data_IF_963375138299
#
_entry.id   IF_963375138299
#
_cell.length_a   1.000
_cell.length_b   1.000
_cell.length_c   1.000
_cell.angle_alpha   90.00
_cell.angle_beta   90.00
_cell.angle_gamma   90.00
#
_symmetry.space_group_name_H-M   'P 1'
#
loop_
_entity.id
_entity.type
_entity.pdbx_description
1 polymer ?
#
# COMPACT_ATOMS: atom_id res chain seq x y z
N UNK A 1 -9.17 50.15 20.19
CA UNK A 1 -9.40 48.64 20.12
C UNK A 1 -8.60 47.81 19.30
N UNK A 2 -8.50 46.33 20.29
CA UNK A 2 -7.70 45.79 20.40
C UNK A 2 -7.96 44.77 18.96
N UNK A 3 -6.83 44.92 18.08
CA UNK A 3 -6.06 43.69 16.82
C UNK A 3 -5.77 42.62 17.20
N UNK A 4 -6.55 41.53 16.61
CA UNK A 4 -5.63 40.50 17.30
C UNK A 4 -4.83 39.74 16.35
N UNK A 5 -3.50 39.11 16.83
CA UNK A 5 -2.89 38.44 15.78
C UNK A 5 -3.35 36.71 15.89
N UNK A 6 -3.26 36.20 14.23
CA UNK A 6 -3.99 34.94 14.38
C UNK A 6 -2.06 34.18 13.71
N UNK A 7 -2.34 33.35 14.09
CA UNK A 7 -1.56 32.68 13.43
C UNK A 7 -1.49 31.09 12.93
N UNK A 8 -1.55 30.97 11.83
CA UNK A 8 -2.22 29.52 11.23
C UNK A 8 -0.13 28.76 10.60
N UNK A 9 -0.62 27.75 11.86
CA UNK A 9 0.56 26.63 11.65
C UNK A 9 0.52 25.38 11.41
N UNK A 10 1.18 24.74 10.11
CA UNK A 10 1.51 23.66 9.82
C UNK A 10 3.04 23.02 10.06
N UNK A 11 3.17 21.42 10.27
CA UNK A 11 4.35 20.80 10.44
C UNK A 11 4.04 19.33 10.15
N UNK A 12 4.44 18.85 9.13
CA UNK A 12 4.77 17.15 9.06
C UNK A 12 5.37 16.83 9.77
N UNK A 13 4.76 15.77 10.24
CA UNK A 13 5.75 14.47 11.19
C UNK A 13 5.87 13.27 10.14
N UNK A 14 7.29 13.02 10.19
CA UNK A 14 7.48 11.37 10.05
C UNK A 14 8.30 10.73 10.72
N UNK A 15 7.65 9.39 11.05
CA UNK A 15 8.25 9.01 12.27
C UNK A 15 8.92 7.31 11.59
N UNK A 16 10.49 7.44 11.30
CA UNK A 16 10.90 6.15 10.77
C UNK A 16 11.69 4.91 11.76
N UNK A 17 11.11 4.01 12.24
CA UNK A 17 11.90 2.82 13.20
C UNK A 17 12.53 2.32 12.24
N UNK A 18 13.67 2.12 12.51
CA UNK A 18 14.21 1.00 11.83
C UNK A 18 14.69 0.02 12.94
N UNK A 19 14.04 -0.90 13.14
CA UNK A 19 14.49 -1.82 14.26
C UNK A 19 15.45 -2.98 13.74
N UNK A 20 16.78 -2.83 13.57
CA UNK A 20 17.63 -4.25 13.40
C UNK A 20 17.28 -5.42 13.93
N UNK A 21 16.42 -5.63 14.71
CA UNK A 21 15.79 -6.59 15.29
C UNK A 21 14.84 -6.85 14.47
N UNK A 22 15.12 -7.33 13.21
CA UNK A 22 14.68 -7.61 11.66
C UNK A 22 13.90 -8.92 12.85
N UNK A 23 12.38 -9.26 12.57
CA UNK A 23 12.17 -10.58 12.76
C UNK A 23 12.12 -11.11 11.40
N UNK A 24 12.94 -12.28 11.43
CA UNK A 24 12.67 -12.98 10.39
C UNK A 24 11.67 -13.19 9.61
N UNK A 25 11.59 -13.11 8.22
CA UNK A 25 10.13 -13.46 7.20
C UNK A 25 10.43 -14.44 6.30
N UNK A 26 9.60 -15.34 6.55
CA UNK A 26 9.36 -16.54 5.48
C UNK A 26 7.94 -16.12 4.82
N UNK A 27 8.30 -15.83 3.32
CA UNK A 27 7.32 -15.74 2.54
C UNK A 27 7.37 -16.32 1.03
N UNK A 28 6.12 -16.93 1.28
CA UNK A 28 5.28 -17.96 -0.11
C UNK A 28 4.80 -17.36 -1.15
N UNK A 29 4.89 -16.80 -2.10
CA UNK A 29 4.30 -16.62 -3.06
C UNK A 29 3.66 -17.21 -4.15
N UNK A 30 2.45 -17.54 -4.47
CA UNK A 30 1.39 -18.19 -5.10
C UNK A 30 1.00 -17.21 -6.10
N UNK A 31 1.58 -17.42 -7.16
CA UNK A 31 1.32 -16.91 -8.79
C UNK A 31 0.44 -17.86 -9.07
N UNK A 32 -0.63 -17.25 -9.90
CA UNK A 32 -1.76 -17.65 -11.17
C UNK A 32 -0.88 -17.77 -12.11
N UNK A 33 -0.52 -18.70 -12.97
CA UNK A 33 0.13 -19.05 -14.04
C UNK A 33 -1.13 -19.73 -14.89
N UNK A 34 -2.77 -19.33 -14.82
CA UNK A 34 -3.38 -19.87 -15.37
C UNK A 34 -3.50 -19.39 -17.10
N UNK A 35 -4.14 -19.91 -18.32
CA UNK A 35 -3.80 -19.09 -19.16
C UNK A 35 -4.73 -18.00 -19.68
N UNK A 36 -5.48 -17.44 -19.10
CA UNK A 36 -5.91 -15.94 -18.83
C UNK A 36 -4.96 -14.90 -18.72
N UNK A 37 -3.93 -15.37 -17.71
CA UNK A 37 -2.57 -14.34 -17.41
C UNK A 37 -1.85 -13.85 -18.72
N UNK A 38 -2.13 -14.51 -20.27
CA UNK A 38 -1.35 -14.06 -21.27
C UNK A 38 -2.45 -13.08 -21.69
N UNK A 39 -3.59 -12.63 -21.06
CA UNK A 39 -4.63 -11.57 -21.38
C UNK A 39 -3.85 -10.16 -20.96
N UNK A 40 -3.63 -9.22 -21.72
CA UNK A 40 -3.11 -7.92 -21.63
C UNK A 40 -4.13 -7.15 -20.52
N UNK A 41 -3.20 -6.30 -19.95
CA UNK A 41 -3.38 -5.30 -18.90
C UNK A 41 -4.34 -3.69 -19.50
N UNK A 42 -4.88 -2.45 -18.49
CA UNK A 42 -4.12 -1.50 -19.03
C UNK A 42 -2.94 -1.10 -19.87
N UNK A 43 -2.82 -0.02 -21.27
CA UNK A 43 -1.17 -0.39 -21.19
C UNK A 43 -0.84 -1.04 -22.29
N UNK A 44 -1.66 -2.29 -22.37
CA UNK A 44 -0.98 -3.36 -23.21
C UNK A 44 0.22 -3.96 -23.10
N UNK A 45 0.53 -4.17 -21.53
CA UNK A 45 1.78 -5.49 -21.05
C UNK A 45 0.38 -6.84 -20.48
N UNK A 46 0.96 -7.49 -21.18
CA UNK A 46 0.61 -9.04 -20.30
C UNK A 46 0.53 -9.13 -18.71
N UNK A 47 -0.83 -9.56 -18.40
CA UNK A 47 -0.91 -9.82 -16.94
C UNK A 47 0.28 -10.86 -16.08
N UNK A 48 0.99 -11.39 -16.55
CA UNK A 48 2.19 -12.17 -16.26
C UNK A 48 3.17 -11.80 -16.63
N UNK A 49 3.57 -10.52 -17.54
CA UNK A 49 4.90 -9.48 -17.73
C UNK A 49 4.67 -8.11 -16.84
N UNK A 50 3.39 -8.14 -16.19
CA UNK A 50 3.32 -7.20 -15.50
C UNK A 50 3.46 -8.05 -13.67
N UNK A 51 2.91 -8.99 -13.65
CA UNK A 51 3.24 -10.09 -12.06
C UNK A 51 4.64 -10.22 -12.23
N UNK A 52 5.64 -10.67 -13.43
CA UNK A 52 6.95 -11.09 -13.10
C UNK A 52 7.66 -9.49 -12.85
N UNK A 53 7.24 -8.47 -13.39
CA UNK A 53 7.63 -6.85 -12.88
C UNK A 53 7.82 -7.08 -11.93
N UNK A 54 6.72 -6.84 -11.17
CA UNK A 54 6.44 -6.87 -9.94
C UNK A 54 6.74 -7.75 -8.76
N UNK A 55 6.99 -8.83 -8.84
CA UNK A 55 7.59 -10.11 -7.75
C UNK A 55 9.20 -9.46 -8.25
N UNK A 56 10.01 -9.34 -9.29
CA UNK A 56 11.01 -9.05 -9.44
C UNK A 56 11.37 -7.78 -9.05
N UNK A 57 10.82 -6.68 -8.54
CA UNK A 57 10.88 -5.67 -8.08
C UNK A 57 10.93 -5.74 -6.04
N UNK A 58 9.80 -6.54 -5.99
CA UNK A 58 9.97 -7.11 -4.43
C UNK A 58 10.84 -8.03 -3.84
N UNK A 59 11.64 -9.04 -4.95
CA UNK A 59 13.04 -9.66 -4.57
C UNK A 59 13.87 -8.40 -4.42
N UNK A 60 13.71 -7.71 -5.13
CA UNK A 60 15.04 -6.27 -5.13
C UNK A 60 14.81 -5.41 -4.13
N UNK A 61 14.10 -5.53 -3.56
CA UNK A 61 13.46 -4.53 -1.98
C UNK A 61 14.05 -5.98 -1.40
N UNK A 62 13.76 -7.08 -1.04
CA UNK A 62 14.08 -7.93 -0.15
C UNK A 62 15.59 -8.61 -0.02
N UNK A 63 15.86 -7.99 -1.55
CA UNK A 63 17.12 -8.32 -1.27
C UNK A 63 18.09 -7.00 -0.96
N UNK A 64 17.67 -6.15 -1.28
CA UNK A 64 18.46 -4.72 -0.53
C UNK A 64 18.11 -4.80 1.06
N UNK A 65 16.94 -5.06 1.73
CA UNK A 65 17.02 -5.41 3.21
C UNK A 65 17.92 -6.46 3.61
N UNK A 66 17.66 -7.05 3.30
CA UNK A 66 19.08 -8.79 3.45
C UNK A 66 20.24 -7.72 3.70
N UNK A 67 21.16 -7.20 2.85
CA UNK A 67 22.12 -6.76 2.26
C UNK A 67 22.37 -5.85 3.83
N UNK A 68 22.10 -4.98 4.36
CA UNK A 68 21.60 -5.01 6.12
C UNK A 68 20.91 -5.21 7.05
N UNK A 69 21.14 -6.82 7.09
CA UNK A 69 20.97 -7.56 8.06
C UNK A 69 22.30 -8.46 7.83
N UNK A 70 23.14 -8.62 8.92
CA UNK A 70 24.24 -9.16 9.44
C UNK A 70 23.66 -10.86 9.94
N UNK A 71 22.63 -10.96 10.86
CA UNK A 71 22.41 -12.48 11.17
C UNK A 71 21.40 -12.81 9.83
N UNK A 72 22.10 -13.99 9.69
CA UNK A 72 21.68 -14.83 8.19
C UNK A 72 20.01 -15.78 8.80
N UNK A 73 20.28 -15.63 10.03
CA UNK A 73 18.48 -16.37 10.47
C UNK A 73 17.43 -15.08 10.39
N UNK A 74 17.88 -13.89 10.60
CA UNK A 74 16.97 -12.95 10.20
C UNK A 74 16.76 -12.20 9.15
N UNK A 75 17.28 -13.09 7.92
CA UNK A 75 17.26 -12.54 6.72
C UNK A 75 15.86 -12.90 6.28
N UNK A 76 15.37 -12.22 5.12
CA UNK A 76 14.09 -12.75 4.39
C UNK A 76 14.53 -14.05 3.59
N UNK A 77 13.36 -15.00 3.39
CA UNK A 77 13.43 -15.99 2.71
C UNK A 77 11.85 -16.10 1.74
N UNK A 78 12.12 -16.51 0.63
CA UNK A 78 11.23 -16.25 -0.54
C UNK A 78 11.18 -17.86 -0.89
N UNK A 79 9.90 -17.54 -1.22
CA UNK A 79 9.35 -19.50 -1.86
C UNK A 79 8.41 -18.65 -3.15
N UNK A 80 8.21 -19.30 -4.39
CA UNK A 80 7.91 -19.42 -5.52
C UNK A 80 6.74 -20.41 -5.70
N UNK A 81 5.83 -20.40 -5.74
CA UNK A 81 4.74 -21.08 -5.85
C UNK A 81 3.64 -20.85 -7.70
N UNK A 82 3.81 -21.82 -8.11
CA UNK A 82 2.36 -21.54 -9.25
C UNK A 82 1.78 -22.11 -9.16
N UNK A 83 0.39 -22.01 -9.82
CA UNK A 83 -0.89 -22.58 -9.58
C UNK A 83 -1.63 -22.59 -11.32
N UNK A 84 -2.28 -23.46 -11.83
CA UNK A 84 -2.95 -23.33 -12.97
C UNK A 84 -3.82 -24.94 -13.27
N UNK A 85 -2.78 -25.77 -13.74
CA UNK A 85 -3.58 -26.88 -14.20
C UNK A 85 -4.11 -27.63 -12.99
N UNK A 86 -4.36 -28.82 -13.34
CA UNK A 86 -5.47 -29.93 -12.90
C UNK A 86 -4.26 -31.00 -11.94
N UNK A 87 -3.48 -30.90 -12.37
CA UNK A 87 -1.96 -31.73 -11.73
C UNK A 87 -1.03 -30.95 -10.74
N UNK A 88 -0.79 -31.86 -10.03
CA UNK A 88 0.12 -31.11 -8.96
C UNK A 88 1.64 -32.09 -8.97
N UNK A 89 2.85 -31.43 -9.33
CA UNK A 89 3.83 -31.61 -9.61
C UNK A 89 4.41 -31.38 -8.20
N UNK A 90 5.84 -32.56 -8.51
CA UNK A 90 6.63 -32.05 -7.41
C UNK A 90 7.65 -30.47 -7.36
N UNK A 91 8.64 -30.29 -7.26
CA UNK A 91 9.58 -28.79 -6.99
C UNK A 91 9.66 -29.04 -8.54
N UNK A 92 9.46 -27.76 -9.02
CA UNK A 92 9.71 -27.51 -10.68
C UNK A 92 8.65 -26.60 -11.43
N UNK A 93 9.18 -26.69 -12.58
CA UNK A 93 8.02 -25.67 -13.55
C UNK A 93 7.86 -26.31 -14.54
N UNK A 94 7.29 -27.52 -13.85
CA UNK A 94 6.90 -28.37 -15.42
C UNK A 94 5.64 -28.18 -15.63
N UNK A 95 5.49 -28.74 -17.25
CA UNK A 95 4.04 -28.75 -18.04
C UNK A 95 3.82 -30.43 -18.41
N UNK A 96 2.31 -30.25 -18.34
CA UNK A 96 1.40 -32.09 -18.65
C UNK A 96 0.83 -31.81 -19.72
N UNK A 97 0.48 -32.73 -20.77
CA UNK A 97 -0.64 -32.81 -21.53
C UNK A 97 -1.31 -33.28 -21.20
N UNK A 98 -2.56 -32.47 -21.74
CA UNK A 98 -4.32 -33.11 -21.42
C UNK A 98 -4.77 -33.04 -22.77
N UNK A 99 -4.99 -34.62 -23.86
CA UNK A 99 -5.25 -34.25 -24.99
C UNK A 99 -4.53 -33.51 -25.86
N UNK A 100 -4.49 -32.51 -26.51
CA UNK A 100 -3.92 -31.69 -27.50
C UNK A 100 -3.41 -30.56 -26.63
N UNK A 101 -3.66 -30.12 -25.73
CA UNK A 101 -3.54 -29.30 -24.59
C UNK A 101 -1.94 -29.61 -23.82
N UNK A 102 -1.06 -28.42 -23.18
CA UNK A 102 -0.13 -28.58 -22.83
C UNK A 102 -0.46 -27.23 -21.14
N UNK A 103 -0.71 -28.13 -20.21
CA UNK A 103 -1.03 -27.28 -19.25
C UNK A 103 0.57 -27.04 -18.47
N UNK A 104 0.51 -26.08 -17.26
CA UNK A 104 1.38 -26.44 -16.39
C UNK A 104 0.86 -27.09 -15.08
N UNK A 105 1.94 -27.72 -14.65
CA UNK A 105 1.67 -27.95 -13.03
C UNK A 105 1.52 -27.31 -11.84
N UNK A 106 0.75 -27.28 -10.96
CA UNK A 106 0.90 -26.39 -9.54
C UNK A 106 2.03 -27.36 -9.02
N UNK A 107 3.00 -25.90 -8.41
CA UNK A 107 3.84 -26.49 -7.85
C UNK A 107 4.68 -25.27 -7.44
N UNK A 108 5.50 -26.10 -6.51
CA UNK A 108 6.85 -25.25 -5.85
C UNK A 108 7.58 -25.20 -6.70
N UNK A 109 8.00 -23.99 -7.52
CA UNK A 109 8.63 -23.42 -8.53
C UNK A 109 10.12 -23.28 -7.95
N UNK A 110 10.44 -22.76 -6.62
CA UNK A 110 11.59 -22.44 -5.99
C UNK A 110 11.08 -22.76 -4.04
N UNK A 111 11.78 -22.97 -3.67
CA UNK A 111 11.50 -23.17 -1.60
C UNK A 111 11.95 -21.94 -1.59
N UNK A 112 12.16 -22.06 0.21
CA UNK A 112 12.27 -21.08 0.86
C UNK A 112 13.49 -20.78 0.94
N UNK A 113 14.13 -19.77 0.18
CA UNK A 113 15.91 -19.60 -0.20
C UNK A 113 15.85 -17.89 0.02
N UNK A 114 17.15 -17.64 0.69
CA UNK A 114 17.56 -16.38 1.43
C UNK A 114 17.71 -15.46 -0.07
N UNK A 115 16.71 -14.51 0.09
CA UNK A 115 16.70 -13.79 -0.79
C UNK A 115 18.04 -12.65 -0.89
N UNK A 116 18.92 -12.60 -1.39
CA UNK A 116 19.81 -12.48 -1.47
C UNK A 116 21.24 -13.08 -3.21
N UNK A 117 22.07 -12.06 -3.02
CA UNK A 117 22.81 -12.24 -4.14
C UNK A 117 22.68 -13.95 -5.16
N UNK A 118 22.87 -14.79 -5.19
CA UNK A 118 22.95 -15.66 -6.35
C UNK A 118 21.08 -16.08 -5.95
N UNK A 119 20.64 -16.26 -4.06
CA UNK A 119 19.16 -16.26 -3.90
C UNK A 119 18.65 -16.02 -4.74
N UNK A 120 18.70 -14.51 -5.03
CA UNK A 120 17.32 -13.16 -5.37
C UNK A 120 17.55 -13.64 -6.91
N UNK A 121 18.91 -13.79 -8.01
CA UNK A 121 19.62 -13.98 -9.39
C UNK A 121 18.48 -15.51 -9.05
N UNK A 122 18.40 -16.70 -8.72
CA UNK A 122 17.99 -17.55 -9.01
C UNK A 122 16.05 -17.47 -9.12
N UNK A 123 15.93 -16.82 -7.65
CA UNK A 123 14.44 -16.59 -7.55
C UNK A 123 14.05 -15.39 -8.72
N UNK A 124 14.20 -14.69 -9.54
CA UNK A 124 13.85 -13.55 -10.68
C UNK A 124 13.97 -14.70 -12.14
N UNK A 125 15.37 -15.60 -11.90
CA UNK A 125 15.34 -16.73 -13.05
C UNK A 125 13.77 -17.31 -13.35
N UNK A 126 13.55 -18.21 -11.69
CA UNK A 126 12.13 -19.25 -12.13
C UNK A 126 11.19 -18.36 -12.09
N UNK A 127 11.32 -16.96 -11.76
CA UNK A 127 9.81 -16.17 -11.76
C UNK A 127 10.05 -16.38 -13.45
N UNK A 128 10.72 -15.92 -13.93
CA UNK A 128 10.82 -15.48 -15.16
C UNK A 128 10.51 -16.34 -16.37
N UNK A 129 10.86 -17.88 -16.02
CA UNK A 129 10.45 -18.81 -16.36
C UNK A 129 9.22 -19.42 -16.54
N UNK A 130 8.17 -19.19 -15.90
CA UNK A 130 6.94 -19.21 -15.51
C UNK A 130 5.96 -18.50 -16.75
N UNK A 131 5.23 -19.66 -17.55
CA UNK A 131 4.49 -19.07 -18.36
C UNK A 131 3.01 -19.61 -18.39
N UNK A 132 1.97 -18.64 -18.92
CA UNK A 132 0.66 -18.82 -18.66
C UNK A 132 -0.01 -20.25 -19.45
N UNK A 133 -0.61 -21.28 -18.87
CA UNK A 133 -1.03 -22.37 -19.19
C UNK A 133 -2.18 -23.10 -18.59
N UNK A 134 -2.90 -23.35 -18.91
CA UNK A 134 -3.97 -24.25 -18.27
C UNK A 134 -5.82 -23.16 -17.33
N UNK A 135 -5.80 -23.95 -16.89
CA UNK A 135 -6.96 -23.66 -15.77
C UNK A 135 -6.80 -22.90 -14.65
N UNK A 136 -7.52 -22.71 -13.50
CA UNK A 136 -7.28 -21.86 -12.15
C UNK A 136 -7.33 -22.92 -11.41
N UNK A 137 -6.73 -23.68 -10.82
CA UNK A 137 -6.03 -24.52 -9.68
C UNK A 137 -5.59 -23.96 -8.05
N UNK A 138 -6.26 -22.74 -7.86
CA UNK A 138 -5.99 -22.07 -6.91
C UNK A 138 -5.82 -22.45 -5.27
N UNK A 139 -7.15 -23.96 -4.92
CA UNK A 139 -7.14 -24.49 -4.22
C UNK A 139 -5.33 -25.24 -3.66
N UNK A 140 -4.59 -25.79 -5.14
CA UNK A 140 -3.69 -26.50 -5.33
C UNK A 140 -2.24 -25.38 -5.02
N UNK A 141 -2.44 -23.94 -5.67
CA UNK A 141 -1.57 -23.26 -4.74
C UNK A 141 -1.12 -23.08 -3.70
N UNK A 142 -2.60 -22.77 -2.55
CA UNK A 142 -2.32 -22.82 -1.08
C UNK A 142 -1.92 -24.18 -0.75
N UNK A 143 -2.72 -25.03 -1.26
CA UNK A 143 -1.84 -26.13 -0.02
C UNK A 143 -0.54 -26.04 -0.24
N UNK A 144 0.35 -26.48 -1.88
CA UNK A 144 1.89 -26.10 -2.09
C UNK A 144 2.54 -24.88 -0.68
N UNK A 145 1.74 -23.98 -0.83
CA UNK A 145 2.12 -22.79 0.36
C UNK A 145 2.03 -23.50 1.57
N UNK A 146 1.09 -24.41 1.69
CA UNK A 146 1.30 -24.54 3.26
C UNK A 146 2.11 -25.53 3.25
N UNK A 147 2.30 -26.33 2.86
CA UNK A 147 3.68 -27.89 2.86
C UNK A 147 4.79 -27.01 2.98
N UNK A 148 5.22 -25.90 1.98
CA UNK A 148 6.68 -24.98 2.21
C UNK A 148 6.56 -24.88 3.31
N UNK A 149 5.35 -23.83 3.90
CA UNK A 149 6.02 -23.29 5.26
C UNK A 149 5.91 -24.14 6.15
N UNK A 150 5.22 -25.43 6.35
CA UNK A 150 5.22 -26.64 7.26
C UNK A 150 6.32 -26.92 6.92
N UNK A 151 7.18 -27.41 6.01
CA UNK A 151 8.50 -28.12 5.56
C UNK A 151 9.20 -27.02 6.05
N UNK A 152 9.81 -26.13 5.23
CA UNK A 152 11.05 -25.17 5.33
C UNK A 152 10.58 -23.86 5.99
N UNK A 153 9.33 -23.34 6.67
CA UNK A 153 9.25 -22.55 7.51
C UNK A 153 10.10 -22.34 8.90
N UNK A 154 10.66 -21.48 8.87
CA UNK A 154 11.30 -20.88 10.37
C UNK A 154 10.22 -21.13 11.70
N UNK A 155 10.93 -21.02 12.99
CA UNK A 155 9.76 -21.25 13.84
C UNK A 155 9.88 -20.12 14.34
N UNK A 156 11.01 -19.30 14.15
CA UNK A 156 10.97 -17.93 14.44
C UNK A 156 10.96 -16.44 13.97
N UNK A 157 10.72 -17.11 12.27
CA UNK A 157 9.82 -16.06 11.46
C UNK A 157 8.40 -16.05 11.48
N UNK A 158 7.87 -14.99 10.85
CA UNK A 158 7.02 -14.39 10.58
C UNK A 158 6.35 -14.76 9.40
N UNK A 159 5.29 -15.97 9.05
CA UNK A 159 5.09 -16.24 8.14
C UNK A 159 4.15 -15.39 7.41
N UNK A 160 4.38 -15.36 5.98
CA UNK A 160 3.49 -14.53 4.84
C UNK A 160 2.83 -15.59 3.79
N UNK A 161 1.57 -15.33 3.45
CA UNK A 161 1.44 -16.05 1.59
C UNK A 161 0.87 -14.80 1.18
N UNK A 162 1.29 -14.56 -0.15
CA UNK A 162 1.31 -13.12 -0.88
C UNK A 162 0.58 -13.94 -2.36
N UNK A 163 -1.08 -14.13 -2.12
CA UNK A 163 -1.76 -15.10 -3.09
C UNK A 163 -2.29 -13.91 -4.39
N UNK A 164 -1.89 -14.46 -5.78
CA UNK A 164 -2.07 -13.86 -6.47
C UNK A 164 -2.97 -14.18 -7.65
N UNK A 165 -3.85 -13.08 -8.27
CA UNK A 165 -4.73 -14.06 -9.19
C UNK A 165 -5.77 -12.82 -10.24
N UNK A 166 -5.83 -13.35 -11.42
CA UNK A 166 -6.25 -12.45 -12.41
C UNK A 166 -7.96 -12.67 -12.63
N UNK A 167 -8.53 -13.84 -11.64
CA UNK A 167 -10.00 -14.46 -11.89
C UNK A 167 -10.28 -15.24 -11.04
N UNK A 168 -11.16 -15.72 -11.39
CA UNK A 168 -11.98 -16.76 -10.20
C UNK A 168 -11.16 -18.20 -10.70
N UNK A 169 -11.19 -18.55 -9.40
CA UNK A 169 -10.68 -20.15 -9.03
C UNK A 169 -11.84 -21.64 -10.07
N UNK A 170 -10.89 -22.06 -11.02
CA UNK A 170 -11.93 -22.93 -12.32
C UNK A 170 -11.05 -23.60 -12.53
N UNK A 171 -12.43 -24.58 -12.72
CA UNK A 171 -11.40 -26.24 -13.43
C UNK A 171 -11.41 -26.03 -15.15
N UNK A 172 -12.35 -25.75 -15.22
CA UNK A 172 -12.94 -25.05 -16.74
C UNK A 172 -13.25 -23.60 -17.29
N UNK A 173 -14.60 -23.59 -16.64
CA UNK A 173 -15.61 -22.63 -17.08
C UNK A 173 -16.11 -22.21 -15.81
N UNK A 174 -16.12 -20.36 -15.15
CA UNK A 174 -16.40 -20.22 -14.65
C UNK A 174 -16.21 -20.54 -13.36
N UNK A 175 -16.78 -19.49 -12.45
CA UNK A 175 -16.61 -20.19 -10.97
C UNK A 175 -16.51 -21.33 -10.15
N UNK A 176 -15.92 -22.22 -9.43
CA UNK A 176 -15.73 -23.62 -9.26
C UNK A 176 -15.47 -23.33 -7.56
N UNK A 177 -16.95 -24.04 -7.19
CA UNK A 177 -17.49 -23.77 -5.72
C UNK A 177 -16.34 -24.61 -4.93
N UNK A 178 -16.58 -25.66 -5.62
CA UNK A 178 -15.43 -26.73 -4.93
C UNK A 178 -14.09 -26.60 -4.94
N UNK A 179 -13.46 -25.77 -5.64
CA UNK A 179 -12.42 -25.46 -5.68
C UNK A 179 -12.23 -24.06 -4.50
N UNK A 180 -13.15 -22.84 -4.82
CA UNK A 180 -12.95 -22.44 -3.97
C UNK A 180 -12.93 -22.61 -1.90
N UNK A 181 -14.23 -23.62 -2.24
CA UNK A 181 -14.31 -24.52 -0.82
C UNK A 181 -13.15 -24.60 -0.25
N UNK A 182 -12.06 -25.70 -1.19
CA UNK A 182 -10.48 -26.06 -0.60
C UNK A 182 -10.28 -25.09 -0.49
N UNK A 183 -9.66 -23.95 -0.97
CA UNK A 183 -8.74 -22.91 -1.34
C UNK A 183 -9.04 -21.86 0.32
N UNK A 184 -10.05 -21.61 0.14
CA UNK A 184 -10.52 -21.11 1.57
C UNK A 184 -10.22 -21.68 2.89
N UNK A 185 -10.63 -23.25 2.87
CA UNK A 185 -10.36 -24.19 4.08
C UNK A 185 -8.74 -23.95 3.99
N UNK A 186 -7.81 -24.54 3.17
CA UNK A 186 -6.46 -23.77 3.40
C UNK A 186 -5.91 -22.91 4.01
N UNK A 187 -6.48 -21.81 3.27
CA UNK A 187 -5.95 -20.49 3.38
C UNK A 187 -6.73 -20.04 5.14
N UNK A 188 -7.56 -20.57 5.98
CA UNK A 188 -7.68 -20.44 7.30
C UNK A 188 -6.92 -21.49 7.39
N UNK A 189 -6.93 -22.75 7.69
CA UNK A 189 -5.48 -23.13 8.06
C UNK A 189 -4.31 -22.91 8.32
N UNK A 190 -3.82 -21.84 7.36
CA UNK A 190 -2.60 -20.88 7.11
C UNK A 190 -2.38 -19.85 8.38
N UNK A 191 -3.93 -19.33 8.16
CA UNK A 191 -4.61 -18.41 9.15
C UNK A 191 -4.48 -18.56 10.62
N UNK A 192 -4.93 -19.64 10.97
CA UNK A 192 -5.03 -20.42 12.46
C UNK A 192 -3.37 -20.85 12.94
N UNK A 193 -2.82 -21.33 11.87
CA UNK A 193 -1.13 -21.32 12.09
C UNK A 193 -0.44 -19.45 12.75
N UNK A 194 -1.12 -18.27 12.52
CA UNK A 194 -0.54 -17.08 12.64
C UNK A 194 0.11 -17.29 11.01
N UNK A 195 -0.12 -17.28 10.17
CA UNK A 195 0.48 -17.09 8.73
C UNK A 195 -0.84 -15.82 8.54
N UNK A 196 0.13 -14.57 7.91
CA UNK A 196 -0.64 -13.51 7.03
C UNK A 196 -0.90 -13.97 5.66
N UNK A 197 -2.17 -13.65 5.08
CA UNK A 197 -2.28 -14.32 3.40
C UNK A 197 -2.75 -12.45 3.12
N UNK A 198 -2.02 -12.24 2.24
CA UNK A 198 -2.88 -11.30 1.63
C UNK A 198 -3.29 -12.12 0.50
N UNK A 199 -4.03 -11.65 -0.47
CA UNK A 199 -4.77 -11.60 -2.16
C UNK A 199 -4.96 -10.28 -2.64
N UNK A 200 -4.04 -10.64 -3.89
CA UNK A 200 -4.33 -9.32 -5.22
C UNK A 200 -5.00 -10.12 -6.03
N UNK A 201 -6.02 -9.23 -6.94
CA UNK A 201 -6.65 -9.26 -7.53
C UNK A 201 -6.81 -8.69 -8.61
N UNK A 202 -6.41 -8.69 -9.92
CA UNK A 202 -6.05 -7.58 -11.59
C UNK A 202 -7.28 -8.05 -12.21
N UNK A 203 -8.76 -8.89 -11.73
CA UNK A 203 -9.48 -9.01 -12.37
C UNK A 203 -10.55 -7.49 -12.64
N UNK A 204 -10.95 -8.12 -13.81
CA UNK A 204 -12.19 -6.63 -14.07
C UNK A 204 -13.67 -6.84 -12.57
N UNK A 205 -13.69 -5.81 -12.19
CA UNK A 205 -14.61 -5.97 -10.97
C UNK A 205 -14.10 -6.32 -9.41
N UNK A 206 -12.62 -6.39 -9.75
CA UNK A 206 -11.63 -6.24 -7.96
C UNK A 206 -12.10 -4.89 -7.09
N UNK A 207 -12.77 -5.92 -5.95
CA UNK A 207 -13.41 -4.55 -5.47
C UNK A 207 -12.82 -5.23 -3.88
N UNK A 208 -11.58 -4.57 -3.47
CA UNK A 208 -11.41 -4.74 -2.12
C UNK A 208 -11.45 -4.48 -0.80
N UNK A 209 -12.75 -3.28 -1.13
CA UNK A 209 -13.59 -2.92 -0.21
C UNK A 209 -15.16 -3.28 -0.52
N UNK A 210 -15.42 -3.88 -1.41
CA UNK A 210 -16.70 -4.72 -1.29
C UNK A 210 -17.16 -5.30 -0.26
N UNK A 211 -18.45 -5.04 0.10
CA UNK A 211 -19.55 -5.53 1.12
C UNK A 211 -19.55 -6.98 1.09
N UNK A 212 -18.94 -7.94 2.18
CA UNK A 212 -19.26 -9.60 1.70
C UNK A 212 -20.39 -10.14 1.69
N UNK A 213 -21.16 -9.66 3.08
CA UNK A 213 -22.48 -9.26 3.21
C UNK A 213 -23.66 -8.75 1.97
N UNK A 214 -22.98 -7.95 1.05
CA UNK A 214 -24.13 -7.13 0.03
C UNK A 214 -24.21 -8.77 -0.66
N UNK A 215 -25.63 -8.97 -1.41
CA UNK A 215 -26.19 -9.19 -2.39
C UNK A 215 -25.51 -9.18 -3.70
N UNK A 216 -25.07 -8.34 -4.15
CA UNK A 216 -24.31 -7.73 -5.31
C UNK A 216 -23.16 -7.91 -5.29
N UNK A 217 -22.39 -8.06 -4.20
CA UNK A 217 -20.82 -8.63 -4.54
C UNK A 217 -20.44 -9.67 -4.89
N UNK A 218 -19.74 -10.06 -5.84
CA UNK A 218 -19.52 -11.37 -6.90
C UNK A 218 -18.28 -12.16 -5.82
N UNK A 219 -19.32 -13.76 -6.36
CA UNK A 219 -18.95 -14.77 -5.87
C UNK A 219 -16.85 -14.58 -6.04
N UNK A 220 -16.23 -13.99 -6.44
CA UNK A 220 -14.81 -13.32 -7.09
C UNK A 220 -14.47 -13.14 -5.72
N UNK A 221 -15.46 -11.78 -5.50
CA UNK A 221 -14.78 -11.06 -4.54
C UNK A 221 -14.72 -11.49 -2.95
N UNK A 222 -15.98 -11.65 -2.94
CA UNK A 222 -16.17 -12.73 -1.54
C UNK A 222 -14.95 -13.63 -1.52
N UNK A 223 -14.51 -14.55 -2.12
CA UNK A 223 -13.71 -15.95 -2.58
C UNK A 223 -11.82 -14.58 -1.80
N UNK A 224 -11.99 -13.99 -2.60
CA UNK A 224 -10.85 -12.78 -2.69
C UNK A 224 -10.86 -12.42 -0.87
N UNK A 225 -11.52 -12.09 -0.56
CA UNK A 225 -11.71 -11.69 1.00
C UNK A 225 -11.72 -12.67 2.21
N UNK A 226 -12.71 -13.75 1.47
CA UNK A 226 -12.27 -14.96 2.48
C UNK A 226 -10.48 -15.28 2.43
N UNK A 227 -10.31 -15.71 1.01
CA UNK A 227 -8.58 -16.32 1.48
C UNK A 227 -7.85 -15.12 2.16
N UNK A 228 -8.40 -14.05 1.71
CA UNK A 228 -7.18 -12.74 3.10
C UNK A 228 -7.18 -13.21 4.00
N UNK A 229 -6.52 -12.52 4.84
CA UNK A 229 -6.25 -12.03 6.97
C UNK A 229 -7.40 -10.87 6.71
N UNK A 230 -8.16 -10.49 6.01
CA UNK A 230 -9.46 -9.66 6.00
C UNK A 230 -10.38 -10.66 7.03
N UNK A 231 -10.76 -11.10 6.83
CA UNK A 231 -11.37 -12.27 7.50
C UNK A 231 -10.74 -13.59 7.81
N UNK A 232 -10.48 -13.71 9.04
CA UNK A 232 -9.13 -14.40 9.70
C UNK A 232 -10.18 -16.73 9.83
N UNK A 233 -11.15 -15.87 9.93
CA UNK A 233 -12.39 -17.36 10.88
C UNK A 233 -13.54 -17.80 9.09
N UNK A 234 -12.61 -16.79 8.00
CA UNK A 234 -13.59 -16.93 7.05
C UNK A 234 -13.81 -18.48 6.88
N UNK A 235 -14.85 -18.96 6.46
CA UNK A 235 -15.28 -20.33 5.38
C UNK A 235 -16.14 -20.29 4.38
N UNK A 236 -15.86 -21.27 3.82
CA UNK A 236 -17.11 -21.28 2.10
C UNK A 236 -16.80 -23.29 2.47
N UNK A 237 -18.09 -23.36 2.72
CA UNK A 237 -18.63 -24.58 2.38
C UNK A 237 -19.71 -25.04 1.30
N UNK A 238 -18.89 -25.95 0.44
CA UNK A 238 -19.73 -26.10 -0.81
C UNK A 238 -19.79 -27.80 -0.61
N UNK A 239 -21.68 -28.42 -1.11
CA UNK A 239 -22.11 -29.59 -0.42
C UNK A 239 -22.38 -29.52 -2.36
N UNK A 240 -22.14 -30.60 -3.28
CA UNK A 240 -22.36 -30.65 -4.36
C UNK A 240 -23.84 -31.40 -4.39
N UNK A 241 -24.88 -31.45 -5.45
CA UNK A 241 -25.93 -32.00 -5.87
C UNK A 241 -26.33 -32.16 -6.92
N UNK A 242 -26.77 -33.51 -7.45
CA UNK A 242 -27.39 -33.40 -8.97
C UNK A 242 -27.98 -32.82 -9.50
N UNK A 243 -28.62 -31.81 -8.69
CA UNK A 243 -29.26 -30.34 -9.94
C UNK A 243 -28.39 -28.88 -9.47
N UNK A 244 -26.72 -29.01 -9.09
CA UNK A 244 -26.06 -27.75 -8.75
C UNK A 244 -25.63 -28.25 -7.32
N UNK A 245 -24.87 -27.74 -6.68
CA UNK A 245 -24.43 -27.29 -5.35
C UNK A 245 -25.37 -26.42 -4.49
N UNK A 246 -25.04 -26.25 -3.30
CA UNK A 246 -25.49 -25.48 -2.24
C UNK A 246 -24.35 -24.78 -1.76
N UNK A 247 -23.71 -23.91 -1.35
CA UNK A 247 -22.49 -22.48 -1.47
C UNK A 247 -23.30 -21.83 -0.03
N UNK A 248 -22.30 -22.52 0.77
CA UNK A 248 -22.90 -21.23 2.01
C UNK A 248 -21.53 -20.64 3.15
N UNK A 249 -21.45 -19.13 2.75
CA UNK A 249 -20.50 -18.60 3.16
C UNK A 249 -20.61 -17.92 4.91
N UNK A 250 -19.51 -18.02 5.94
CA UNK A 250 -19.29 -17.38 6.76
C UNK A 250 -18.41 -16.65 7.09
N UNK A 251 -18.36 -15.82 6.82
CA UNK A 251 -17.12 -14.37 6.99
C UNK A 251 -16.50 -14.05 8.46
N UNK A 252 -17.19 -14.49 9.33
CA UNK A 252 -16.81 -13.59 10.94
C UNK A 252 -17.09 -12.37 11.06
N UNK A 253 -15.75 -11.45 11.58
CA UNK A 253 -15.62 -10.29 11.93
C UNK A 253 -14.34 -10.07 11.04
N UNK A 254 -14.29 -9.09 10.68
CA UNK A 254 -13.53 -8.24 10.19
C UNK A 254 -12.48 -7.55 11.29
N UNK A 255 -11.29 -7.61 11.66
CA UNK A 255 -10.26 -7.18 12.09
C UNK A 255 -10.43 -5.50 12.25
N UNK A 256 -10.25 -4.39 12.86
CA UNK A 256 -10.22 -3.36 12.61
C UNK A 256 -8.36 -3.16 11.65
N UNK A 257 -8.76 -1.98 11.14
CA UNK A 257 -7.71 -2.09 10.03
C UNK A 257 -7.13 -3.23 9.22
N UNK A 258 -7.62 -4.23 8.84
CA UNK A 258 -7.11 -5.22 8.20
C UNK A 258 -7.90 -4.74 6.46
N UNK A 259 -6.65 -4.64 5.83
CA UNK A 259 -6.56 -4.62 4.50
C UNK A 259 -5.55 -5.53 3.95
N UNK A 260 -5.86 -6.89 3.43
CA UNK A 260 -5.16 -7.81 3.19
C UNK A 260 -5.93 -8.17 1.86
N UNK A 261 -6.62 -7.59 1.57
CA UNK A 261 -7.11 -7.88 -0.41
C UNK A 261 -6.69 -6.53 -0.99
N UNK A 262 -5.81 -6.60 -1.72
CA UNK A 262 -5.43 -5.37 -3.10
C UNK A 262 -6.35 -5.95 -3.97
N UNK A 263 -6.36 -4.31 -5.11
CA UNK A 263 -6.67 -4.84 -6.56
C UNK A 263 -5.34 -3.89 -7.69
N UNK A 264 -5.14 -4.42 -8.52
CA UNK A 264 -4.40 -3.64 -9.61
C UNK A 264 -5.20 -3.60 -11.04
N UNK A 265 -5.21 -2.55 -11.60
CA UNK A 265 -5.84 -2.03 -13.07
C UNK A 265 -4.71 -2.37 -14.02
N UNK A 266 -3.82 -1.94 -13.81
CA UNK A 266 -2.26 -1.86 -14.36
C UNK A 266 -1.25 -2.49 -13.74
N UNK A 267 -0.15 -2.15 -14.60
CA UNK A 267 0.99 -2.64 -14.26
C UNK A 267 1.59 -2.04 -13.06
N UNK A 268 1.88 -0.64 -13.53
CA UNK A 268 2.47 0.31 -12.24
C UNK A 268 1.27 -0.04 -11.13
N UNK A 269 0.28 -0.13 -11.11
CA UNK A 269 -0.83 0.09 -9.91
C UNK A 269 -0.15 -1.44 -9.46
N UNK A 270 0.48 -2.61 -9.75
CA UNK A 270 0.35 -3.73 -9.40
C UNK A 270 1.94 -3.75 -8.82
N UNK A 271 2.75 -3.30 -9.50
CA UNK A 271 4.24 -2.31 -8.85
C UNK A 271 3.84 -2.28 -7.39
N UNK A 272 2.93 -0.75 -7.25
CA UNK A 272 2.89 0.08 -6.28
C UNK A 272 2.37 -1.21 -4.80
N UNK A 273 1.23 -2.00 -5.44
CA UNK A 273 0.90 -2.78 -4.73
C UNK A 273 1.28 -3.78 -3.97
N UNK A 274 2.90 -4.38 -4.70
CA UNK A 274 3.71 -5.35 -3.86
C UNK A 274 4.66 -4.54 -3.58
N UNK A 275 4.85 -3.72 -3.50
CA UNK A 275 5.92 -2.35 -3.02
C UNK A 275 4.82 -2.02 -1.58
N UNK A 276 3.59 -1.66 -1.43
CA UNK A 276 3.07 -1.40 -0.14
C UNK A 276 3.00 -2.92 0.66
N UNK A 277 2.84 -3.84 0.27
CA UNK A 277 2.79 -5.18 1.06
C UNK A 277 4.19 -5.65 1.55
N UNK A 278 5.08 -5.04 0.40
CA UNK A 278 6.98 -5.65 0.81
C UNK A 278 6.93 -4.21 2.37
N UNK A 279 5.81 -2.99 2.20
CA UNK A 279 6.59 -2.03 3.15
C UNK A 279 6.01 -2.68 4.40
N UNK A 280 4.27 -3.01 4.55
CA UNK A 280 3.46 -3.75 5.46
C UNK A 280 4.30 -4.77 6.01
N UNK A 281 4.66 -5.66 5.74
CA UNK A 281 5.14 -7.04 5.96
C UNK A 281 6.57 -6.63 6.81
N UNK A 282 7.22 -5.68 6.68
CA UNK A 282 8.90 -4.88 6.79
C UNK A 282 9.03 -4.38 8.08
N UNK A 283 7.71 -3.34 7.96
CA UNK A 283 7.55 -2.74 9.37
C UNK A 283 6.92 -3.32 9.99
N UNK A 284 7.71 -3.05 11.43
CA UNK A 284 6.33 -3.75 12.73
C UNK A 284 5.69 -3.03 13.19
N UNK A 285 5.73 -1.43 12.67
CA UNK A 285 5.37 -0.28 13.82
C UNK A 285 4.19 0.39 12.74
N UNK A 286 3.21 0.58 12.66
CA UNK A 286 2.39 1.95 11.92
C UNK A 286 3.19 2.57 11.27
N UNK A 287 3.35 2.30 9.71
CA UNK A 287 4.07 3.60 9.37
C UNK A 287 3.66 4.80 9.10
N UNK A 288 4.06 6.04 9.59
CA UNK A 288 3.76 7.55 9.08
C UNK A 288 3.26 7.67 7.64
N UNK A 289 2.43 8.48 7.72
CA UNK A 289 1.89 8.79 5.81
C UNK A 289 3.21 10.02 5.39
N UNK A 290 3.28 8.88 4.43
CA UNK A 290 4.54 9.64 3.43
C UNK A 290 4.25 10.94 2.61
N UNK A 291 4.76 12.19 3.14
CA UNK A 291 4.49 13.00 1.92
C UNK A 291 5.58 13.10 1.11
N UNK A 292 5.18 12.60 -0.20
CA UNK A 292 6.15 12.93 -1.20
C UNK A 292 6.11 14.12 -1.35
N UNK A 293 7.40 14.36 -2.77
CA UNK A 293 7.68 15.79 -2.87
C UNK A 293 7.63 16.13 -4.19
N UNK A 294 6.57 16.11 -4.98
CA UNK A 294 5.46 15.89 -6.16
C UNK A 294 4.90 16.58 -5.60
N UNK A 295 4.56 18.47 -5.86
CA UNK A 295 3.25 18.87 -5.70
C UNK A 295 2.12 18.82 -6.36
N UNK A 296 2.07 18.43 -7.35
CA UNK A 296 0.81 17.78 -8.27
C UNK A 296 0.52 16.89 -8.11
N UNK A 297 1.12 15.74 -7.04
CA UNK A 297 0.06 14.52 -6.73
C UNK A 297 -0.16 14.31 -5.22
N UNK A 298 0.44 15.35 -4.40
CA UNK A 298 0.49 15.68 -2.96
C UNK A 298 -1.07 16.47 -2.17
N UNK A 299 -1.21 17.52 -2.94
CA UNK A 299 -2.01 18.58 -3.01
C UNK A 299 -1.60 19.50 -1.99
N UNK A 300 -3.08 20.58 -0.83
CA UNK A 300 -2.63 21.38 -0.14
C UNK A 300 -2.64 21.26 0.85
N UNK A 301 -2.33 21.16 2.27
CA UNK A 301 -2.59 21.77 3.35
C UNK A 301 -3.34 22.62 3.70
N UNK A 302 -4.92 22.47 3.54
CA UNK A 302 -5.87 23.94 3.71
C UNK A 302 -6.35 24.48 5.06
N UNK A 303 -5.85 25.58 5.30
CA UNK A 303 -6.66 26.12 6.55
C UNK A 303 -7.84 26.90 6.21
N UNK A 304 -8.99 26.70 6.43
CA UNK A 304 -10.29 27.48 6.12
C UNK A 304 -10.84 28.25 7.71
N UNK A 305 -10.79 29.64 7.86
CA UNK A 305 -10.54 29.90 8.78
C UNK A 305 -11.63 31.07 8.38
N UNK A 306 -13.24 31.05 9.00
CA UNK A 306 -14.57 31.80 8.74
C UNK A 306 -14.35 32.61 10.05
N UNK A 307 -14.31 34.20 9.87
CA UNK A 307 -13.90 34.79 11.27
C UNK A 307 -15.39 35.41 11.56
N UNK A 308 -15.67 35.78 12.58
CA UNK A 308 -16.62 36.03 13.17
C UNK A 308 -17.45 36.99 13.38
N UNK A 309 -18.91 37.19 13.25
CA UNK A 309 -19.28 38.07 13.05
C UNK A 309 -19.08 39.58 12.95
N UNK A 310 -19.00 40.97 12.31
CA UNK A 310 -18.24 42.02 12.57
C UNK A 310 -16.69 41.74 12.35
N UNK A 311 -16.02 40.69 12.13
CA UNK A 311 -14.46 40.79 12.02
C UNK A 311 -13.79 40.44 10.49
N UNK A 312 -13.13 41.67 10.35
CA UNK A 312 -12.57 41.60 8.88
C UNK A 312 -10.66 41.25 9.63
N UNK A 313 -10.05 40.73 8.35
CA UNK A 313 -8.63 40.96 7.92
C UNK A 313 -7.99 42.26 8.06
N UNK A 314 -7.12 42.44 8.96
CA UNK A 314 -6.34 44.19 8.54
C UNK A 314 -5.29 44.14 7.67
N UNK A 315 -4.62 42.67 8.09
CA UNK A 315 -3.18 42.50 7.00
C UNK A 315 -3.45 41.19 7.52
N UNK A 316 -2.10 41.01 6.14
CA UNK A 316 -0.95 39.63 6.65
C UNK A 316 0.23 40.33 6.72
N UNK A 317 0.86 39.82 8.04
CA UNK A 317 1.78 40.07 8.31
C UNK A 317 3.18 39.55 8.10
N UNK A 318 3.14 38.05 7.66
CA UNK A 318 4.35 37.26 7.55
C UNK A 318 4.12 36.16 7.15
N UNK A 319 4.88 35.48 6.63
CA UNK A 319 4.77 33.50 6.48
C UNK A 319 6.19 33.62 7.27
N UNK A 320 6.48 32.51 8.57
CA UNK A 320 7.47 32.27 9.28
C UNK A 320 7.81 30.95 8.82
N UNK A 321 8.80 30.83 8.06
CA UNK A 321 9.79 29.45 8.03
C UNK A 321 10.53 28.96 8.23
N UNK A 322 10.88 27.61 9.21
CA UNK A 322 11.89 27.51 9.51
C UNK A 322 12.62 28.39 10.67
N UNK A 323 13.42 29.27 10.11
CA UNK A 323 14.25 30.29 10.90
C UNK A 323 14.33 31.17 10.26
N UNK A 324 13.46 31.70 9.24
CA UNK A 324 13.04 33.07 8.61
C UNK A 324 11.60 33.42 8.37
N UNK A 325 11.73 34.47 8.31
CA UNK A 325 10.04 35.50 8.51
C UNK A 325 10.43 36.40 6.80
N UNK A 326 9.33 35.99 6.15
CA UNK A 326 9.06 36.50 4.89
C UNK A 326 7.73 37.55 4.57
N UNK A 327 7.81 38.52 4.08
CA UNK A 327 7.04 40.00 4.24
C UNK A 327 6.19 39.67 2.96
N UNK A 328 4.87 39.75 3.36
CA UNK A 328 4.00 40.48 2.05
C UNK A 328 4.97 41.36 0.86
N UNK A 329 4.65 40.86 -0.34
CA UNK A 329 5.27 41.60 -1.40
C UNK A 329 3.97 42.02 -2.35
N UNK A 330 2.89 41.31 -2.32
CA UNK A 330 1.58 41.64 -3.53
C UNK A 330 0.31 41.63 -2.60
N UNK A 331 -0.64 42.49 -3.18
CA UNK A 331 -2.07 41.81 -3.12
C UNK A 331 -2.78 42.27 -4.19
N UNK A 332 -3.59 41.61 -4.48
CA UNK A 332 -4.30 41.49 -5.60
C UNK A 332 -6.20 41.52 -5.39
N UNK A 333 -6.42 42.19 -5.84
CA UNK A 333 -8.17 42.21 -5.53
C UNK A 333 -8.96 42.20 -6.42
N UNK A 334 -10.08 40.58 -6.61
CA UNK A 334 -11.18 40.94 -7.85
C UNK A 334 -12.43 40.25 -7.00
N UNK A 335 -13.44 41.00 -7.32
CA UNK A 335 -14.08 41.66 -6.24
C UNK A 335 -13.98 41.41 -5.07
N UNK A 336 -15.11 40.74 -4.48
CA UNK A 336 -14.55 40.63 -2.92
C UNK A 336 -13.86 39.97 -2.52
N UNK A 337 -12.41 39.28 -3.06
CA UNK A 337 -11.62 38.55 -3.03
C UNK A 337 -10.36 39.07 -3.10
N UNK A 338 -9.54 39.23 -1.74
CA UNK A 338 -7.82 39.53 -1.65
C UNK A 338 -7.49 38.46 -2.13
N UNK A 339 -6.18 38.39 -2.59
CA UNK A 339 -4.83 37.21 -2.94
C UNK A 339 -4.02 38.12 -2.10
N UNK A 340 -3.16 37.63 -1.45
CA UNK A 340 -2.12 38.08 -0.76
C UNK A 340 -1.00 36.95 -1.48
N UNK A 341 0.21 37.80 -1.84
CA UNK A 341 1.70 36.93 -2.46
C UNK A 341 2.51 37.34 -1.13
N UNK A 342 3.26 36.50 -1.02
CA UNK A 342 4.29 36.21 -0.41
C UNK A 342 5.48 35.44 -1.76
N UNK A 343 6.73 36.37 -1.49
CA UNK A 343 7.56 35.78 -2.77
C UNK A 343 9.19 35.94 -1.97
N UNK A 344 9.76 34.39 -2.36
CA UNK A 344 11.09 34.57 -1.90
C UNK A 344 11.02 32.64 -1.62
N UNK A 345 12.64 32.91 -1.79
CA UNK A 345 13.05 31.15 -1.91
C UNK A 345 13.18 30.51 -0.43
N UNK A 346 13.28 29.47 0.46
CA UNK A 346 13.74 29.05 1.40
C UNK A 346 14.39 27.64 1.64
N UNK A 347 15.53 27.43 1.72
CA UNK A 347 15.94 26.17 1.96
C UNK A 347 16.33 26.15 2.95
N UNK A 348 15.82 24.84 3.81
CA UNK A 348 16.20 24.44 4.73
C UNK A 348 17.40 23.49 4.88
N UNK A 349 18.40 24.31 6.02
CA UNK A 349 19.78 24.08 6.22
C UNK A 349 19.70 23.31 7.25
N UNK A 350 18.50 23.22 7.88
CA UNK A 350 19.06 23.05 9.83
C UNK A 350 18.66 21.09 9.27
N UNK A 351 17.48 20.72 9.10
CA UNK A 351 17.33 19.32 9.27
C UNK A 351 17.34 18.31 8.05
N UNK A 352 17.87 18.90 7.20
CA UNK A 352 18.09 17.93 5.98
C UNK A 352 16.48 17.67 4.81
N UNK A 353 15.57 17.85 6.04
CA UNK A 353 14.56 17.49 5.77
C UNK A 353 13.29 18.06 4.50
N UNK A 354 13.99 18.70 3.83
CA UNK A 354 13.96 19.79 2.43
C UNK A 354 15.09 19.68 1.75
N UNK A 355 15.65 18.74 0.70
CA UNK A 355 16.65 19.02 0.06
C UNK A 355 16.21 20.15 -1.64
N UNK A 356 14.96 20.58 -1.17
CA UNK A 356 15.04 21.23 -2.29
C UNK A 356 14.34 22.70 -1.77
N UNK A 357 14.71 23.86 -2.71
CA UNK A 357 14.32 25.35 -2.65
C UNK A 357 12.77 25.05 -2.51
N UNK A 358 11.84 26.19 -1.48
CA UNK A 358 10.47 26.00 -1.68
C UNK A 358 10.58 27.35 -1.90
N UNK A 359 9.46 27.61 -3.00
CA UNK A 359 9.06 28.90 -3.57
C UNK A 359 7.66 29.39 -2.80
N UNK A 360 7.79 30.34 -2.20
CA UNK A 360 7.03 30.78 -1.24
C UNK A 360 6.04 31.15 -2.06
N UNK A 361 5.39 31.58 -3.23
CA UNK A 361 4.65 32.61 -3.69
C UNK A 361 3.79 31.25 -4.59
N UNK A 362 3.77 29.82 -4.06
CA UNK A 362 3.20 28.78 -4.21
C UNK A 362 1.97 28.75 -3.16
N UNK A 363 2.11 29.31 -2.11
CA UNK A 363 1.14 29.45 -1.21
C UNK A 363 0.30 30.29 -1.46
N UNK A 364 -1.12 29.68 -1.33
CA UNK A 364 -2.16 30.38 -1.95
C UNK A 364 -2.96 31.08 -0.71
N UNK A 365 -3.12 32.61 -0.70
CA UNK A 365 -3.83 32.76 0.29
C UNK A 365 -4.89 33.96 -0.36
N UNK A 366 -6.31 34.00 0.77
CA UNK A 366 -7.21 34.20 -0.15
C UNK A 366 -8.21 34.70 0.75
N UNK A 367 -8.38 36.41 1.11
CA UNK A 367 -9.66 36.67 1.78
C UNK A 367 -11.01 37.01 0.75
N UNK A 368 -11.73 36.06 1.39
CA UNK A 368 -12.88 36.68 0.62
C UNK A 368 -14.03 37.59 1.73
N UNK A 369 -13.91 38.82 1.60
CA UNK A 369 -14.77 39.96 2.35
C UNK A 369 -16.35 39.52 2.69
N UNK A 370 -16.39 39.67 3.65
CA UNK A 370 -18.09 39.35 3.81
C UNK A 370 -18.93 41.26 3.70
N UNK A 371 -20.09 40.71 4.17
CA UNK A 371 -20.95 42.09 3.80
C UNK A 371 -21.73 42.03 4.70
N UNK A 372 -22.32 43.56 5.28
CA UNK A 372 -22.34 44.33 6.25
C UNK A 372 -21.92 43.20 7.73
N UNK A 373 -23.17 42.25 8.36
CA UNK A 373 -22.77 41.75 10.18
C UNK A 373 -21.62 40.50 9.63
N UNK A 374 -21.33 39.61 8.05
CA UNK A 374 -20.62 38.32 8.06
C UNK A 374 -19.42 38.87 8.00
N UNK A 375 -18.70 38.20 8.75
CA UNK A 375 -17.27 38.55 8.78
C UNK A 375 -16.16 37.74 7.85
N UNK A 376 -14.69 38.08 7.58
CA UNK A 376 -14.20 37.61 6.59
C UNK A 376 -13.91 36.24 6.69
N UNK A 377 -13.39 35.71 5.45
CA UNK A 377 -13.31 34.18 5.27
C UNK A 377 -12.07 34.08 4.76
N UNK A 378 -11.08 33.54 5.47
CA UNK A 378 -9.63 33.13 5.55
C UNK A 378 -9.31 31.54 4.78
N UNK A 379 -8.87 31.70 3.32
CA UNK A 379 -8.41 30.46 3.28
C UNK A 379 -6.94 30.30 2.92
N UNK A 380 -6.05 29.80 3.66
CA UNK A 380 -4.55 29.58 3.31
C UNK A 380 -4.34 27.96 2.38
N UNK A 381 -3.96 27.67 1.61
CA UNK A 381 -3.46 26.64 0.94
C UNK A 381 -1.92 26.82 0.49
N UNK A 382 -1.40 25.71 1.85
CA UNK A 382 -0.03 25.51 1.32
C UNK A 382 0.54 24.18 0.64
N UNK A 383 1.63 24.29 -0.20
CA UNK A 383 1.40 22.69 -0.93
C UNK A 383 2.74 21.87 -0.06
N UNK A 384 1.28 20.66 -0.34
CA UNK A 384 2.26 19.40 1.37
C UNK A 384 3.62 19.30 1.18
N UNK A 385 4.26 19.20 -0.23
CA UNK A 385 5.36 19.15 0.06
C UNK A 385 6.40 20.31 0.14
N UNK A 386 5.96 21.21 0.59
CA UNK A 386 6.65 22.56 1.52
C UNK A 386 6.50 22.13 2.94
N UNK A 387 5.57 21.58 3.28
CA UNK A 387 5.51 21.60 4.90
C UNK A 387 6.91 21.20 5.67
N UNK A 388 7.57 21.62 6.49
CA UNK A 388 9.01 21.41 7.58
C UNK A 388 8.26 19.71 7.72
N UNK A 389 9.37 19.13 8.04
CA UNK A 389 9.54 17.45 8.10
C UNK A 389 10.23 17.68 9.45
N UNK A 390 9.37 17.32 10.56
CA UNK A 390 9.92 16.81 12.23
C UNK A 390 10.02 15.23 11.73
N UNK A 391 11.09 14.50 11.66
CA UNK A 391 11.37 13.11 12.28
C UNK A 391 11.85 12.27 12.91
N UNK A 392 11.02 11.40 13.64
CA UNK A 392 12.04 10.37 14.35
C UNK A 392 12.38 9.14 14.18
N UNK A 393 14.02 8.69 13.88
CA UNK A 393 14.15 7.74 13.29
C UNK A 393 14.55 7.01 14.38
N UNK A 394 13.82 5.81 14.55
CA UNK A 394 14.74 4.73 15.97
C UNK A 394 15.08 3.70 15.37
N UNK A 395 16.62 3.36 15.92
CA UNK A 395 17.27 1.99 15.11
C UNK A 395 17.49 1.50 17.01
N UNK A 396 17.07 0.25 16.58
CA UNK A 396 17.72 -0.61 17.81
C UNK A 396 18.95 -2.25 16.95
N UNK A 397 19.95 -1.74 17.27
CA UNK A 397 21.11 -2.69 16.90
C UNK A 397 20.82 -2.94 17.96
N UNK A 398 20.91 -4.76 17.94
CA UNK A 398 21.44 -5.74 18.57
C UNK A 398 20.73 -5.39 20.62
N UNK A 399 19.52 -4.88 20.26
CA UNK A 399 18.98 -4.85 21.77
C UNK A 399 19.18 -3.30 22.10
N UNK A 400 20.20 -2.49 21.38
CA UNK A 400 20.76 -1.27 21.74
C UNK A 400 19.51 -0.37 21.13
N UNK A 401 18.57 0.53 21.60
CA UNK A 401 17.31 1.84 20.86
C UNK A 401 18.56 2.47 20.75
N UNK A 402 18.64 3.27 19.65
CA UNK A 402 18.75 4.98 19.41
C UNK A 402 18.00 5.43 18.57
N UNK A 403 17.70 6.51 19.40
CA UNK A 403 16.32 7.73 18.40
C UNK A 403 17.33 8.78 18.29
N UNK A 404 17.22 9.14 17.11
CA UNK A 404 17.28 10.43 16.27
C UNK A 404 16.29 11.24 15.83
N UNK A 405 15.94 12.65 16.30
CA UNK A 405 14.91 13.43 16.44
C UNK A 405 15.29 14.74 15.49
N UNK A 406 14.72 14.82 14.30
CA UNK A 406 14.55 16.03 13.27
C UNK A 406 13.89 17.02 14.24
N UNK A 407 14.42 18.01 14.85
CA UNK A 407 13.16 18.66 15.08
C UNK A 407 12.92 20.24 13.97
N UNK A 408 12.19 20.12 13.22
CA UNK A 408 11.62 21.40 12.53
C UNK A 408 10.81 22.06 12.80
N UNK A 409 10.82 23.50 12.81
CA UNK A 409 10.02 24.32 13.28
C UNK A 409 8.89 24.58 12.08
N UNK A 410 7.22 24.36 12.53
CA UNK A 410 6.58 24.77 11.32
C UNK A 410 6.30 25.88 10.74
N UNK A 411 5.63 25.75 9.21
CA UNK A 411 5.32 27.06 8.47
C UNK A 411 4.01 27.55 9.18
N UNK A 412 4.24 29.31 9.39
CA UNK A 412 2.92 29.86 9.50
C UNK A 412 2.84 31.02 9.41
N UNK A 413 1.89 30.51 8.82
CA UNK A 413 1.18 32.26 8.30
C UNK A 413 0.41 32.91 9.35
N UNK A 414 1.01 34.56 9.48
CA UNK A 414 0.63 35.21 10.24
C UNK A 414 -0.23 36.70 9.74
N UNK A 415 -1.68 36.77 10.63
CA UNK A 415 -2.27 38.12 10.03
C UNK A 415 -3.36 38.59 11.25
N UNK A 416 -3.13 39.65 10.71
CA UNK A 416 -4.38 39.81 12.06
C UNK A 416 -5.20 40.71 11.61
N UNK A 417 -6.10 40.92 12.85
CA UNK A 417 -7.93 40.60 12.26
C UNK A 417 -8.20 41.34 13.36
N UNK A 418 -9.57 42.49 13.12
CA UNK A 418 -9.90 43.60 14.09
C UNK A 418 -11.61 43.82 13.51
N UNK A 419 -11.54 44.80 14.59
CA UNK A 419 -13.63 44.94 14.34
C UNK A 419 -13.84 45.85 12.94
N UNK A 420 -14.88 45.30 12.09
CA UNK A 420 -15.30 45.86 11.16
C UNK A 420 -16.07 47.05 11.59
N UNK A 421 -15.78 48.67 11.52
CA UNK A 421 -16.41 49.77 11.80
C UNK A 421 -17.49 50.15 11.18
N UNK A 422 -17.63 49.87 9.78
CA UNK A 422 -18.29 50.92 8.85
C UNK A 422 -19.96 49.96 9.20
#
# INVERSE_FOLDING_TARGET
DADFLVALSALSSYASTTTTNTQALDIVMVLDASGSMDGSMSGGTTRMDALKSAVNAFIDNAAAQNAKITDTDKKIKLSIVKFAGRSKGSIGNDTYRDGWYIYNNSQIVKELTVCENNGAAELKTKVNAIKPAGPTRADYGLQHAQTELTNHGRTNAKKVVIFFTDGEPNASNGFDDGIASSAIATAKSLKDAGTVVYTVGIFSGADPKADVNANKTSKTNKYMQAVSSNYPLATYTWTPSLFGGHGSWNFGTKPANANYYMAASSADELKNVFENIFNSISITLPGPTQVTDKPETDGYVTFDDPLGDYMEVKSFEAVAFSDQVFKQVKTTQAGNVDTYIFEGEHTDTVSGAYPETADLSDIIITVTHGSGAEGDHVQVKIPASMLPLRYYKATNTDGTPKLEVNDAQPISVIYSVGLNKD
#
